data_IF_695188205170
#
_entry.id   IF_695188205170
#
_cell.length_a   1.000
_cell.length_b   1.000
_cell.length_c   1.000
_cell.angle_alpha   90.00
_cell.angle_beta   90.00
_cell.angle_gamma   90.00
#
_symmetry.space_group_name_H-M   'P 1'
#
loop_
_entity.id
_entity.type
_entity.pdbx_description
1 polymer ?
#
# COMPACT_ATOMS: atom_id res chain seq x y z
N UNK A 1 -17.56 -2.93 -28.10
CA UNK A 1 -17.19 -1.30 -27.49
C UNK A 1 -17.34 -1.92 -25.65
N UNK A 2 -16.01 -1.86 -25.21
CA UNK A 2 -16.44 -1.66 -23.84
C UNK A 2 -16.36 -1.00 -22.58
N UNK A 3 -17.99 -0.76 -21.92
CA UNK A 3 -18.66 0.23 -21.99
C UNK A 3 -16.99 0.79 -20.68
N UNK A 4 -16.76 1.73 -20.54
CA UNK A 4 -15.65 2.28 -19.56
C UNK A 4 -17.04 2.95 -18.53
N UNK A 5 -17.37 2.11 -17.83
CA UNK A 5 -17.88 2.38 -15.97
C UNK A 5 -17.34 3.56 -15.34
N UNK A 6 -17.52 5.07 -15.71
CA UNK A 6 -16.05 5.69 -14.98
C UNK A 6 -17.37 6.11 -13.73
N UNK A 7 -16.97 5.84 -12.34
CA UNK A 7 -17.46 5.63 -11.39
C UNK A 7 -17.89 7.09 -11.09
N UNK A 8 -19.13 7.80 -10.25
CA UNK A 8 -18.91 9.08 -10.34
C UNK A 8 -18.15 9.83 -9.64
N UNK A 9 -17.50 10.68 -9.83
CA UNK A 9 -16.23 11.62 -9.53
C UNK A 9 -16.69 11.56 -8.15
N UNK A 10 -17.77 11.80 -7.46
CA UNK A 10 -18.11 11.91 -5.76
C UNK A 10 -17.54 10.84 -5.41
N UNK A 11 -17.39 9.04 -5.63
CA UNK A 11 -17.41 8.19 -4.73
C UNK A 11 -15.55 8.11 -5.14
N UNK A 12 -15.10 8.83 -5.81
CA UNK A 12 -13.34 8.98 -6.17
C UNK A 12 -12.83 9.85 -5.22
N UNK A 13 -13.69 10.89 -4.80
CA UNK A 13 -13.28 11.68 -4.17
C UNK A 13 -13.23 11.55 -2.71
N UNK A 14 -14.61 10.47 -2.40
CA UNK A 14 -14.73 10.25 -1.06
C UNK A 14 -13.68 8.76 -0.26
N UNK A 15 -13.74 8.59 -1.65
CA UNK A 15 -12.51 7.15 -1.41
C UNK A 15 -11.05 7.89 -1.39
N UNK A 16 -10.13 8.89 -1.99
CA UNK A 16 -9.53 9.63 -1.90
C UNK A 16 -9.66 10.21 -0.24
N UNK A 17 -10.72 11.13 0.26
CA UNK A 17 -10.62 11.08 1.35
C UNK A 17 -10.82 10.69 2.89
N UNK A 18 -11.54 9.00 2.39
CA UNK A 18 -11.15 7.87 3.03
C UNK A 18 -10.19 7.10 3.50
N UNK A 19 -9.11 7.08 2.27
CA UNK A 19 -7.69 6.92 2.49
C UNK A 19 -6.67 7.84 3.11
N UNK A 20 -6.86 9.44 3.24
CA UNK A 20 -5.83 9.98 3.83
C UNK A 20 -6.28 10.35 5.15
N UNK A 21 -7.41 10.37 5.75
CA UNK A 21 -8.03 10.32 6.90
C UNK A 21 -7.99 8.56 7.57
N UNK A 22 -8.05 7.97 6.76
CA UNK A 22 -7.70 6.30 7.74
C UNK A 22 -6.33 6.84 7.79
N UNK A 23 -4.71 6.68 7.10
CA UNK A 23 -3.94 6.70 7.00
C UNK A 23 -3.62 8.32 8.31
N UNK A 24 -4.39 9.25 8.58
CA UNK A 24 -4.09 10.67 9.16
C UNK A 24 -4.10 10.81 10.60
N UNK A 25 -5.09 10.06 11.44
CA UNK A 25 -5.37 10.13 12.35
C UNK A 25 -5.46 9.04 13.38
N UNK A 26 -5.46 7.18 13.11
CA UNK A 26 -5.57 6.55 13.63
C UNK A 26 -4.29 5.80 13.74
N UNK A 27 -3.31 5.91 12.56
CA UNK A 27 -2.74 4.67 12.76
C UNK A 27 -1.05 5.17 12.07
N UNK A 28 -0.70 6.74 11.94
CA UNK A 28 -0.06 6.87 10.93
C UNK A 28 1.63 6.67 11.25
N UNK A 29 2.00 6.32 13.02
CA UNK A 29 3.09 5.66 12.99
C UNK A 29 3.10 4.04 12.77
N UNK A 30 2.04 3.44 12.86
CA UNK A 30 2.27 2.17 12.88
C UNK A 30 2.08 1.91 11.07
N UNK A 31 1.60 2.68 10.12
CA UNK A 31 1.73 2.75 8.94
C UNK A 31 3.31 2.87 8.67
N UNK A 32 3.73 4.06 9.24
CA UNK A 32 5.26 4.23 9.23
C UNK A 32 6.11 3.41 9.45
N UNK A 33 6.15 2.62 9.95
CA UNK A 33 6.86 1.95 10.71
C UNK A 33 6.64 0.33 10.28
N UNK A 34 5.38 0.03 9.31
CA UNK A 34 4.78 -0.90 8.64
C UNK A 34 5.52 -0.65 7.20
N UNK A 35 5.65 0.52 6.48
CA UNK A 35 6.13 0.17 5.69
C UNK A 35 7.76 1.33 5.43
N UNK A 36 8.33 1.54 6.72
CA UNK A 36 9.66 1.55 7.18
C UNK A 36 10.24 0.18 6.69
N UNK A 37 9.77 -0.88 7.72
CA UNK A 37 10.39 -2.51 7.50
C UNK A 37 9.98 -3.45 6.30
N UNK A 38 9.21 -2.48 5.29
CA UNK A 38 9.19 -2.82 4.16
C UNK A 38 10.16 -2.41 3.15
N UNK A 39 10.87 -0.94 3.56
CA UNK A 39 11.43 -0.26 2.82
C UNK A 39 12.97 -0.77 2.95
N UNK A 40 12.99 -0.91 4.16
CA UNK A 40 14.41 -1.90 4.78
C UNK A 40 14.81 -2.85 4.04
N UNK A 41 13.64 -4.17 4.11
CA UNK A 41 13.43 -5.39 3.23
C UNK A 41 13.74 -5.03 1.37
N UNK A 42 12.78 -4.23 1.07
CA UNK A 42 13.00 -3.75 -0.21
C UNK A 42 14.70 -3.17 -0.88
N UNK A 43 15.22 -2.57 0.34
CA UNK A 43 16.54 -2.33 0.21
C UNK A 43 17.77 -3.52 -0.09
N UNK A 44 17.56 -4.58 1.42
CA UNK A 44 18.26 -5.25 1.40
C UNK A 44 18.33 -6.30 0.20
N UNK A 45 17.20 -6.52 -0.73
CA UNK A 45 17.11 -7.39 -1.51
C UNK A 45 17.47 -6.52 -3.30
N UNK A 46 17.53 -4.84 -3.00
CA UNK A 46 18.32 -4.11 -4.17
C UNK A 46 16.87 -3.84 -5.10
N UNK A 47 15.56 -3.95 -4.68
CA UNK A 47 14.17 -3.82 -5.26
C UNK A 47 14.01 -2.78 -5.81
N UNK A 48 14.56 -1.69 -7.11
CA UNK A 48 14.53 -0.86 -7.41
C UNK A 48 13.51 -0.10 -7.53
N UNK A 49 12.33 -0.89 -8.11
CA UNK A 49 10.68 -0.36 -8.24
C UNK A 49 10.17 -1.19 -7.25
N UNK A 50 9.18 -0.63 -6.43
CA UNK A 50 7.95 -1.22 -5.68
C UNK A 50 6.95 -1.42 -6.22
N UNK A 51 7.41 -2.46 -7.07
CA UNK A 51 6.05 -3.39 -8.20
C UNK A 51 5.11 -4.30 -7.15
N UNK A 52 4.01 -4.83 -7.50
CA UNK A 52 3.32 -5.65 -7.10
C UNK A 52 4.07 -6.61 -7.05
N UNK A 53 5.17 -7.62 -7.78
CA UNK A 53 6.10 -8.17 -7.58
C UNK A 53 6.37 -8.63 -6.19
N UNK A 54 7.11 -7.41 -5.81
CA UNK A 54 8.39 -6.99 -4.81
C UNK A 54 6.73 -7.36 -3.48
N UNK A 55 5.80 -6.78 -3.68
CA UNK A 55 4.77 -7.15 -2.52
C UNK A 55 4.65 -8.32 -2.29
N UNK A 56 4.56 -8.97 -3.12
CA UNK A 56 3.89 -10.40 -3.22
C UNK A 56 5.04 -11.59 -2.70
N UNK A 57 6.18 -10.89 -3.41
CA UNK A 57 7.76 -12.03 -2.67
C UNK A 57 7.63 -11.87 -1.58
N UNK A 58 7.41 -10.33 -1.36
CA UNK A 58 7.72 -10.25 0.73
C UNK A 58 6.45 -10.75 1.53
N UNK A 59 5.35 -10.52 0.99
CA UNK A 59 4.66 -11.11 1.79
C UNK A 59 4.38 -12.77 1.52
N UNK A 60 4.67 -13.24 0.56
CA UNK A 60 4.91 -15.21 0.24
C UNK A 60 5.87 -15.07 1.61
N UNK A 61 7.05 -14.43 1.80
CA UNK A 61 8.16 -14.58 2.84
C UNK A 61 7.27 -14.60 4.46
N UNK A 62 6.73 -13.39 4.57
CA UNK A 62 5.98 -13.25 5.92
C UNK A 62 4.21 -14.48 6.22
N UNK A 63 4.27 -14.84 4.87
CA UNK A 63 3.07 -15.94 4.88
C UNK A 63 3.17 -16.94 5.92
N UNK A 64 4.74 -17.47 6.20
CA UNK A 64 4.86 -18.39 6.83
C UNK A 64 5.52 -17.76 8.10
N UNK A 65 4.94 -16.85 8.64
CA UNK A 65 5.29 -15.94 10.14
C UNK A 65 3.97 -15.73 10.65
N UNK A 66 3.28 -15.36 9.58
CA UNK A 66 1.83 -14.31 9.83
C UNK A 66 1.07 -15.12 9.47
N UNK A 67 -0.50 -15.02 10.52
CA UNK A 67 -1.41 -15.79 10.13
C UNK A 67 -2.38 -14.35 8.62
N UNK A 68 -2.88 -15.35 8.01
CA UNK A 68 -3.30 -14.68 6.74
C UNK A 68 -4.34 -13.18 7.11
N UNK A 69 -5.09 -13.55 7.73
CA UNK A 69 -5.91 -11.99 8.34
C UNK A 69 -4.84 -10.70 8.82
N UNK A 70 -3.81 -11.09 9.29
CA UNK A 70 -2.83 -9.86 10.13
C UNK A 70 -1.90 -9.33 8.59
N UNK A 71 -1.45 -10.66 8.09
CA UNK A 71 -0.63 -10.53 6.28
C UNK A 71 -1.80 -9.32 5.37
N UNK A 72 -2.72 -9.40 5.48
CA UNK A 72 -4.28 -9.09 4.54
C UNK A 72 -4.30 -7.40 5.07
N UNK A 73 -4.03 -7.34 5.98
CA UNK A 73 -4.27 -6.16 7.05
C UNK A 73 -2.92 -5.26 6.60
N UNK A 74 -1.84 -5.74 6.63
CA UNK A 74 -0.48 -5.59 6.30
C UNK A 74 0.25 -4.78 4.81
N UNK A 75 -0.84 -6.01 4.09
CA UNK A 75 -0.87 -5.41 2.75
C UNK A 75 -1.66 -4.55 2.28
N UNK A 76 -2.61 -4.17 2.84
CA UNK A 76 -4.02 -2.82 2.81
C UNK A 76 -3.38 -1.73 2.89
N UNK A 77 -2.04 -1.93 4.06
CA UNK A 77 -1.64 -0.68 4.50
C UNK A 77 -0.22 -0.27 3.80
N UNK A 78 0.60 -0.87 3.92
CA UNK A 78 1.45 -1.04 2.48
C UNK A 78 0.90 -0.49 1.05
N UNK A 79 0.08 -1.03 0.67
CA UNK A 79 -0.31 -0.64 -0.35
C UNK A 79 -1.10 0.97 -0.16
N UNK A 80 -1.87 1.44 0.79
CA UNK A 80 -2.02 2.46 0.60
C UNK A 80 -1.39 3.20 0.83
N UNK A 81 -0.38 3.33 1.74
CA UNK A 81 0.77 4.26 1.50
C UNK A 81 1.55 4.19 0.39
N UNK A 82 1.52 3.16 -0.59
CA UNK A 82 2.30 3.10 -1.74
C UNK A 82 1.46 3.74 -2.68
N UNK A 83 0.31 4.09 -2.44
CA UNK A 83 -1.02 4.46 -2.88
C UNK A 83 -0.38 6.28 -2.91
N UNK A 84 -0.50 6.43 -2.05
CA UNK A 84 -0.53 7.99 -1.47
C UNK A 84 0.97 8.12 -1.68
N UNK A 85 1.99 7.73 -2.01
CA UNK A 85 3.74 7.48 -1.87
C UNK A 85 3.46 8.42 -3.68
N UNK A 86 3.28 7.28 -4.47
CA UNK A 86 2.88 7.40 -6.00
C UNK A 86 2.16 8.44 -6.03
N UNK A 87 1.32 9.21 -5.80
CA UNK A 87 0.16 10.23 -6.39
C UNK A 87 0.74 11.56 -6.24
N UNK A 88 1.45 11.41 -4.69
CA UNK A 88 2.69 13.05 -4.31
C UNK A 88 3.85 13.28 -4.45
N UNK A 89 4.56 11.99 -4.79
CA UNK A 89 6.01 12.08 -5.03
C UNK A 89 6.38 11.48 -6.43
N UNK A 90 5.75 11.02 -7.35
CA UNK A 90 5.94 10.86 -8.63
C UNK A 90 6.58 8.97 -8.60
N UNK A 91 6.68 8.56 -9.78
CA UNK A 91 7.23 7.16 -9.86
C UNK A 91 8.71 7.53 -9.94
N UNK A 92 8.96 6.64 -9.01
CA UNK A 92 10.95 6.38 -8.49
C UNK A 92 11.20 5.90 -10.02
#
# INVERSE_FOLDING_TARGET
MEESAEEPQSIVDAANTATLNLLAQKSRDLYDKSYNRFRERCREKKAKTYSENVLLAYFDEKSKEYKSSTLWAQYSMIRSCIQVHIEYYGPC
#
